data_IF_831528792804
#
_entry.id   IF_831528792804
#
_cell.length_a   1.000
_cell.length_b   1.000
_cell.length_c   1.000
_cell.angle_alpha   90.00
_cell.angle_beta   90.00
_cell.angle_gamma   90.00
#
_symmetry.space_group_name_H-M   'P 1'
#
loop_
_entity.id
_entity.type
_entity.pdbx_description
1 polymer ?
#
# COMPACT_ATOMS: atom_id res chain seq x y z
N UNK A 1 -13.18 -6.62 -3.25
CA UNK A 1 -11.64 -6.76 -3.67
C UNK A 1 -10.99 -7.14 -2.17
N UNK A 2 -10.49 -8.56 -1.69
CA UNK A 2 -9.50 -8.19 -0.64
C UNK A 2 -8.13 -8.12 -0.66
N UNK A 3 -7.35 -7.49 0.13
CA UNK A 3 -5.58 -7.22 0.11
C UNK A 3 -5.64 -7.27 1.49
N UNK A 4 -4.31 -8.39 1.84
CA UNK A 4 -4.04 -8.95 2.68
C UNK A 4 -3.05 -7.99 3.26
N UNK A 5 -2.53 -7.21 4.50
CA UNK A 5 -2.04 -6.55 4.70
C UNK A 5 -0.57 -7.04 5.03
N UNK A 6 -0.27 -8.73 4.83
CA UNK A 6 0.72 -9.77 4.74
C UNK A 6 1.24 -9.85 3.60
N UNK A 7 0.92 -9.19 2.75
CA UNK A 7 1.01 -9.79 1.19
C UNK A 7 2.61 -8.24 0.78
N UNK A 8 3.60 -7.91 2.12
CA UNK A 8 4.65 -7.47 1.55
C UNK A 8 4.91 -6.81 -0.02
N UNK A 9 5.19 -7.97 -0.75
CA UNK A 9 5.53 -7.51 -1.87
C UNK A 9 4.84 -6.78 -2.72
N UNK A 10 3.31 -7.05 -3.05
CA UNK A 10 2.18 -6.59 -3.80
C UNK A 10 2.25 -5.19 -3.03
N UNK A 11 2.49 -4.80 -1.51
CA UNK A 11 2.18 -3.54 -0.96
C UNK A 11 3.29 -2.29 -1.31
N UNK A 12 4.50 -3.32 -0.99
CA UNK A 12 5.98 -2.27 -1.74
C UNK A 12 5.53 -1.68 -3.32
N UNK A 13 5.22 -2.77 -3.92
CA UNK A 13 5.13 -2.23 -5.32
C UNK A 13 4.14 -0.94 -5.16
N UNK A 14 3.45 -0.87 -4.04
CA UNK A 14 2.49 0.32 -4.24
C UNK A 14 2.28 1.65 -3.53
N UNK A 15 4.13 1.63 -2.94
CA UNK A 15 4.54 2.46 -2.35
C UNK A 15 5.57 3.07 -2.92
N UNK A 16 5.82 4.00 -3.17
CA UNK A 16 7.30 4.97 -4.15
C UNK A 16 8.31 4.82 -2.74
N UNK A 17 9.47 5.18 -3.24
CA UNK A 17 10.49 5.09 -2.27
C UNK A 17 10.40 6.06 -0.93
N UNK A 18 9.69 6.88 -0.87
CA UNK A 18 10.03 7.86 0.21
C UNK A 18 8.49 7.29 1.12
N UNK A 19 7.97 6.20 0.65
CA UNK A 19 7.12 5.42 1.85
C UNK A 19 6.04 5.93 1.72
N UNK A 20 5.58 6.88 -0.01
CA UNK A 20 3.90 7.27 0.20
C UNK A 20 3.58 5.96 -0.45
N UNK A 21 2.45 5.95 -0.45
CA UNK A 21 1.49 5.22 -1.21
C UNK A 21 1.13 6.09 -2.34
N UNK A 22 1.34 5.48 -3.66
CA UNK A 22 1.49 5.54 -5.19
C UNK A 22 -0.53 5.98 -5.49
N UNK A 23 -0.64 6.78 -6.46
CA UNK A 23 -1.57 7.54 -6.84
C UNK A 23 -2.18 6.35 -7.71
N UNK A 24 -3.86 6.72 -7.27
CA UNK A 24 -4.29 5.87 -8.45
C UNK A 24 -4.09 6.18 -9.92
N UNK A 25 -3.80 7.62 -10.16
CA UNK A 25 -3.53 7.77 -11.72
C UNK A 25 -2.25 6.84 -12.18
N UNK A 26 -1.32 6.65 -11.22
CA UNK A 26 -0.23 6.35 -11.63
C UNK A 26 -0.67 4.27 -11.51
N UNK A 27 -1.44 3.98 -10.83
CA UNK A 27 -1.45 2.75 -10.80
C UNK A 27 -2.46 2.17 -12.08
N UNK A 28 -3.68 2.81 -12.37
CA UNK A 28 -4.35 2.74 -12.97
C UNK A 28 -5.38 1.57 -13.14
N UNK A 29 -5.30 1.51 -11.55
CA UNK A 29 -6.34 0.54 -10.61
C UNK A 29 -7.63 1.50 -10.80
N UNK A 30 -9.02 0.54 -10.09
CA UNK A 30 -10.14 0.98 -9.99
C UNK A 30 -9.98 1.70 -8.16
N UNK A 31 -11.42 2.28 -8.28
CA UNK A 31 -11.63 3.28 -6.93
C UNK A 31 -11.57 1.82 -5.77
N UNK A 32 -12.35 1.00 -5.72
CA UNK A 32 -12.29 -0.20 -4.72
C UNK A 32 -10.90 -0.89 -4.10
N UNK A 33 -10.51 -1.17 -5.72
CA UNK A 33 -8.98 -1.79 -5.29
C UNK A 33 -7.95 -1.09 -4.37
N UNK A 34 -8.07 0.89 -4.98
CA UNK A 34 -7.14 1.70 -4.48
C UNK A 34 -7.57 1.62 -2.89
N UNK A 35 -8.82 1.70 -2.44
CA UNK A 35 -9.26 1.21 -1.11
C UNK A 35 -8.93 0.49 -0.42
N UNK A 36 -8.92 -0.54 -1.27
CA UNK A 36 -8.48 -1.77 -0.11
C UNK A 36 -6.87 -2.21 0.03
N UNK A 37 -6.34 -1.25 -0.74
CA UNK A 37 -4.61 -1.58 -1.06
C UNK A 37 -4.16 -0.38 0.30
N UNK A 38 -4.71 0.72 0.44
CA UNK A 38 -4.75 1.97 0.89
C UNK A 38 -4.75 1.34 2.27
N UNK A 39 -6.27 0.44 2.42
CA UNK A 39 -5.93 -0.29 4.27
C UNK A 39 -5.32 -1.18 4.50
N UNK A 40 -5.11 -1.87 3.61
CA UNK A 40 -3.95 -2.84 3.65
C UNK A 40 -2.70 -2.30 4.25
N UNK A 41 -1.97 -1.32 3.41
CA UNK A 41 -0.57 -0.91 3.78
C UNK A 41 -0.95 -0.08 5.22
N UNK A 42 -2.25 0.61 5.30
CA UNK A 42 -1.72 1.36 7.27
C UNK A 42 -1.57 0.20 8.48
N UNK A 43 -2.09 -0.95 7.47
CA UNK A 43 -2.21 -1.97 8.57
C UNK A 43 -0.82 -2.42 8.77
N UNK A 44 -0.11 -2.49 7.55
CA UNK A 44 0.92 -3.13 8.02
C UNK A 44 1.98 -2.71 8.36
N UNK A 45 1.88 -1.23 8.37
CA UNK A 45 2.72 -0.39 9.27
C UNK A 45 2.03 -0.05 10.66
N UNK A 46 0.72 0.17 10.64
CA UNK A 46 0.64 -0.10 12.29
C UNK A 46 1.48 -1.58 12.70
N UNK A 47 1.20 -2.62 11.93
CA UNK A 47 2.28 -3.68 12.61
C UNK A 47 3.51 -4.18 12.52
N UNK A 48 4.28 -2.95 12.35
CA UNK A 48 5.62 -2.54 11.92
C UNK A 48 6.15 -3.24 10.67
N UNK A 49 5.20 -3.80 9.78
CA UNK A 49 5.32 -4.76 8.47
C UNK A 49 6.39 -3.59 7.48
N UNK A 50 5.96 -2.32 7.37
CA UNK A 50 6.16 -1.63 6.39
C UNK A 50 6.73 -0.23 7.17
N UNK A 51 7.20 0.43 6.80
CA UNK A 51 7.85 1.61 7.62
C UNK A 51 6.64 2.57 6.74
N UNK A 52 6.98 3.81 7.41
CA UNK A 52 5.91 4.97 7.55
C UNK A 52 6.42 5.64 6.10
N UNK A 53 8.01 6.19 6.33
CA UNK A 53 8.42 6.96 5.68
C UNK A 53 9.71 6.05 5.07
N UNK A 54 9.89 6.56 3.59
CA UNK A 54 11.39 5.81 3.14
C UNK A 54 12.41 6.66 3.69
N UNK A 55 13.80 5.43 3.88
CA UNK A 55 15.13 6.40 3.83
C UNK A 55 15.66 6.96 2.82
#
# INVERSE_FOLDING_TARGET
MFVDYKDLDLLSKLTNRHGRIVSRRKTGCQAASQHAVAKAIKRARFMALMPYVGS
#
